data_IF_378122344315
#
_entry.id   IF_378122344315
#
_cell.length_a   1.000
_cell.length_b   1.000
_cell.length_c   1.000
_cell.angle_alpha   90.00
_cell.angle_beta   90.00
_cell.angle_gamma   90.00
#
_symmetry.space_group_name_H-M   'P 1'
#
loop_
_entity.id
_entity.type
_entity.pdbx_description
1 polymer ?
#
# COMPACT_ATOMS: atom_id res chain seq x y z
N UNK A 1 21.23 0.18 -15.24
CA UNK A 1 20.91 -0.92 -13.75
C UNK A 1 20.28 -0.08 -13.16
N UNK A 2 20.19 1.46 -12.95
CA UNK A 2 19.52 2.35 -12.23
C UNK A 2 18.13 2.75 -12.44
N UNK A 3 17.88 3.02 -13.66
CA UNK A 3 16.77 3.15 -13.80
C UNK A 3 15.34 2.08 -14.30
N UNK A 4 16.24 0.26 -14.27
CA UNK A 4 15.40 -0.42 -13.75
C UNK A 4 15.08 -1.12 -12.74
N UNK A 5 15.92 -0.41 -11.38
CA UNK A 5 15.94 -0.68 -10.13
C UNK A 5 14.89 0.33 -9.93
N UNK A 6 14.44 1.94 -10.44
CA UNK A 6 13.82 2.52 -10.13
C UNK A 6 12.18 2.08 -10.57
N UNK A 7 12.03 1.59 -11.64
CA UNK A 7 10.99 0.51 -12.25
C UNK A 7 10.46 -0.30 -11.04
N UNK A 8 11.54 -1.34 -10.97
CA UNK A 8 11.01 -2.58 -9.87
C UNK A 8 10.65 -1.48 -8.65
N UNK A 9 10.78 -0.60 -8.30
CA UNK A 9 10.72 0.07 -6.82
C UNK A 9 9.28 1.07 -7.35
N UNK A 10 8.89 1.24 -7.77
CA UNK A 10 7.14 1.28 -8.24
C UNK A 10 6.40 0.52 -8.63
N UNK A 11 6.92 -0.72 -9.26
CA UNK A 11 5.96 -1.49 -9.16
C UNK A 11 6.11 -2.16 -7.77
N UNK A 12 6.83 -2.63 -7.14
CA UNK A 12 6.94 -2.79 -5.79
C UNK A 12 6.12 -2.28 -4.45
N UNK A 13 6.23 -0.74 -5.02
CA UNK A 13 5.05 -0.24 -3.89
C UNK A 13 3.60 0.06 -4.49
N UNK A 14 3.20 -0.04 -5.63
CA UNK A 14 1.99 -0.23 -6.05
C UNK A 14 1.53 -1.79 -5.68
N UNK A 15 2.04 -2.83 -5.70
CA UNK A 15 2.14 -4.23 -5.38
C UNK A 15 1.54 -4.05 -3.70
N UNK A 16 2.48 -3.72 -2.93
CA UNK A 16 1.99 -3.49 -1.45
C UNK A 16 1.14 -3.02 -0.99
N UNK A 17 0.83 -1.87 -2.18
CA UNK A 17 -0.51 -1.09 -1.85
C UNK A 17 -1.55 -1.75 -1.77
N UNK A 18 -1.64 -2.65 -2.84
CA UNK A 18 -2.91 -4.04 -3.30
C UNK A 18 -2.96 -4.79 -1.88
N UNK A 19 -2.12 -5.39 -1.45
CA UNK A 19 -2.06 -5.90 -0.60
C UNK A 19 -2.11 -5.35 0.71
N UNK A 20 -1.73 -4.31 1.09
CA UNK A 20 -2.11 -3.39 2.98
C UNK A 20 -3.80 -3.26 2.38
N UNK A 21 -4.11 -2.76 0.95
CA UNK A 21 -5.44 -2.64 1.51
C UNK A 21 -6.41 -4.00 0.84
N UNK A 22 -6.02 -5.30 0.41
CA UNK A 22 -6.68 -6.34 0.82
C UNK A 22 -6.37 -7.18 2.12
N UNK A 23 -5.53 -6.68 2.88
CA UNK A 23 -5.07 -7.40 4.42
C UNK A 23 -5.92 -6.18 5.17
N UNK A 24 -6.13 -5.52 5.13
CA UNK A 24 -7.64 -4.02 5.71
C UNK A 24 -8.92 -4.65 5.34
N UNK A 25 -9.28 -4.71 4.21
CA UNK A 25 -10.20 -5.24 4.28
C UNK A 25 -10.82 -7.05 4.28
N UNK A 26 -9.69 -7.66 5.16
CA UNK A 26 -9.78 -8.96 5.24
C UNK A 26 -10.03 -8.50 7.22
N UNK A 27 -8.89 -8.02 7.18
CA UNK A 27 -9.34 -7.53 8.88
C UNK A 27 -10.87 -7.29 9.39
N UNK A 28 -11.50 -6.30 8.47
CA UNK A 28 -12.72 -5.12 8.43
C UNK A 28 -13.65 -6.57 8.25
N UNK A 29 -13.69 -7.57 7.45
CA UNK A 29 -14.38 -8.65 7.78
C UNK A 29 -14.46 -9.85 8.68
N UNK A 30 -13.15 -10.08 9.23
CA UNK A 30 -13.05 -10.51 10.45
C UNK A 30 -13.81 -10.04 11.39
N UNK A 31 -13.15 -8.67 11.90
CA UNK A 31 -14.42 -8.56 12.67
C UNK A 31 -15.62 -7.95 12.51
N UNK A 32 -16.32 -7.78 11.33
CA UNK A 32 -17.52 -7.91 10.77
C UNK A 32 -17.91 -9.36 11.54
N UNK A 33 -17.72 -10.23 10.91
CA UNK A 33 -18.05 -12.19 11.50
C UNK A 33 -17.72 -11.91 12.83
N UNK A 34 -17.01 -11.43 13.80
CA UNK A 34 -17.09 -11.57 15.31
C UNK A 34 -17.84 -10.63 16.17
N UNK A 35 -18.28 -9.70 14.84
CA UNK A 35 -19.50 -8.31 16.35
C UNK A 35 -20.80 -9.51 15.72
N UNK A 36 -21.30 -9.93 14.74
CA UNK A 36 -22.37 -10.57 14.09
C UNK A 36 -22.51 -11.79 15.86
N UNK A 37 -21.51 -12.55 15.53
CA UNK A 37 -21.50 -13.81 16.69
C UNK A 37 -21.87 -13.47 17.81
N UNK A 38 -21.28 -12.00 18.42
CA UNK A 38 -21.24 -11.54 19.85
C UNK A 38 -22.19 -10.99 20.55
N UNK A 39 -22.92 -10.16 19.16
CA UNK A 39 -23.68 -9.06 19.77
C UNK A 39 -25.29 -9.42 18.55
N UNK A 40 -24.94 -10.04 17.82
CA UNK A 40 -26.19 -10.43 16.73
C UNK A 40 -26.51 -8.82 16.14
N UNK A 41 -25.96 -7.68 16.19
CA UNK A 41 -26.14 -6.43 15.51
C UNK A 41 -24.77 -6.49 14.38
N UNK A 42 -25.18 -6.53 13.04
CA UNK A 42 -23.86 -6.72 12.39
C UNK A 42 -23.89 -5.35 12.01
N UNK A 43 -23.57 -4.20 12.50
CA UNK A 43 -22.80 -3.29 12.00
C UNK A 43 -21.68 -2.70 12.58
N UNK A 44 -20.36 -3.11 11.92
CA UNK A 44 -19.24 -2.74 12.48
C UNK A 44 -19.28 -1.61 11.32
N UNK A 45 -18.23 -0.59 11.67
CA UNK A 45 -18.06 0.78 10.82
C UNK A 45 -17.14 0.52 9.77
N UNK A 46 -17.35 0.71 8.26
CA UNK A 46 -16.42 0.26 7.53
C UNK A 46 -15.20 1.07 7.39
N UNK A 47 -14.78 0.13 7.03
CA UNK A 47 -12.90 0.18 7.51
C UNK A 47 -12.65 1.52 7.75
N UNK A 48 -11.55 1.34 8.12
CA UNK A 48 -10.70 2.63 8.06
C UNK A 48 -9.91 2.39 7.33
N UNK A 49 -9.77 3.62 5.90
CA UNK A 49 -8.93 3.31 4.94
C UNK A 49 -7.11 3.29 5.26
N UNK A 50 -6.41 2.89 4.27
CA UNK A 50 -5.33 2.44 4.32
C UNK A 50 -4.68 3.81 5.27
N UNK A 51 -3.85 3.16 6.76
CA UNK A 51 -3.07 4.18 7.57
C UNK A 51 -1.99 4.99 6.47
N UNK A 52 -2.36 6.17 7.22
CA UNK A 52 -1.26 7.84 6.75
C UNK A 52 0.01 7.46 6.78
N UNK A 53 0.51 6.28 7.71
CA UNK A 53 1.79 5.46 7.59
C UNK A 53 1.95 5.00 6.62
N UNK A 54 1.30 4.02 6.15
CA UNK A 54 1.75 2.81 5.33
C UNK A 54 1.60 3.77 3.83
N UNK A 55 0.83 4.17 3.55
CA UNK A 55 0.27 5.70 2.34
C UNK A 55 1.66 6.76 2.36
N UNK A 56 2.23 7.08 3.64
CA UNK A 56 3.75 7.86 3.65
C UNK A 56 4.82 6.82 2.82
N UNK A 57 4.89 5.97 3.50
CA UNK A 57 5.64 5.05 3.40
C UNK A 57 5.85 4.27 1.92
N UNK A 58 4.63 3.88 1.34
CA UNK A 58 4.80 3.45 -0.46
C UNK A 58 4.90 4.91 -1.24
N UNK A 59 4.84 6.39 -0.84
CA UNK A 59 4.74 7.85 -1.32
C UNK A 59 6.40 7.91 -1.18
N UNK A 60 7.31 7.55 0.02
CA UNK A 60 8.61 7.40 -0.26
C UNK A 60 9.29 6.55 -1.10
N UNK A 61 8.63 5.62 -1.08
CA UNK A 61 9.26 4.16 -1.74
C UNK A 61 8.73 4.55 -3.38
N UNK A 62 7.94 4.86 -3.95
CA UNK A 62 7.53 5.71 -5.27
C UNK A 62 8.36 6.72 -5.51
N UNK A 63 8.64 7.24 -4.74
CA UNK A 63 9.30 8.80 -4.82
C UNK A 63 11.01 8.31 -4.95
N UNK A 64 11.42 7.16 -4.39
CA UNK A 64 13.11 6.85 -4.36
C UNK A 64 12.88 6.19 -6.03
N UNK A 65 12.00 4.96 -6.49
CA UNK A 65 11.98 4.93 -7.62
C UNK A 65 11.77 5.65 -8.73
N UNK A 66 11.12 7.10 -8.20
CA UNK A 66 11.26 8.06 -9.97
C UNK A 66 12.61 8.91 -9.24
N UNK A 67 13.04 9.45 -8.34
CA UNK A 67 14.10 9.75 -8.26
C UNK A 67 15.58 8.89 -8.78
N UNK A 68 15.75 7.95 -8.84
CA UNK A 68 16.72 6.81 -9.70
C UNK A 68 16.11 6.79 -11.12
N UNK A 69 15.11 7.14 -11.71
CA UNK A 69 15.08 6.89 -12.94
C UNK A 69 15.65 8.29 -13.83
N UNK A 70 14.86 9.57 -12.53
CA UNK A 70 15.59 10.75 -13.35
C UNK A 70 17.44 11.06 -12.91
N UNK A 71 18.06 10.41 -11.81
CA UNK A 71 19.20 10.53 -11.80
C UNK A 71 19.67 9.44 -12.97
N UNK A 72 19.36 8.44 -13.07
CA UNK A 72 19.86 7.71 -13.65
C UNK A 72 19.72 8.04 -15.47
N UNK A 73 19.28 8.68 -15.87
CA UNK A 73 18.49 9.60 -16.87
C UNK A 73 19.87 10.35 -17.59
N UNK A 74 20.10 11.50 -16.38
CA UNK A 74 20.90 12.69 -16.16
C UNK A 74 22.77 12.28 -16.48
N UNK A 75 22.73 10.75 -16.31
CA UNK A 75 24.19 10.26 -15.74
C UNK A 75 24.67 9.89 -17.56
N UNK A 76 23.54 9.72 -18.14
CA UNK A 76 24.10 8.63 -19.71
C UNK A 76 23.78 9.70 -20.66
N UNK A 77 23.92 10.88 -20.55
CA UNK A 77 24.50 12.15 -21.59
C UNK A 77 25.57 12.82 -21.16
#
# INVERSE_FOLDING_TARGET
MKEAAGFILIAQALITGVIVYALLQLGDSIQAAAAYTATGEGQLAWGSGIPSLALAALAIVAGMGIWLIVKGKKAGH
#
